data_IF_463688096323
#
_entry.id   IF_463688096323
#
_cell.length_a   1.000
_cell.length_b   1.000
_cell.length_c   1.000
_cell.angle_alpha   90.00
_cell.angle_beta   90.00
_cell.angle_gamma   90.00
#
_symmetry.space_group_name_H-M   'P 1'
#
loop_
_entity.id
_entity.type
_entity.pdbx_description
1 polymer ?
#
# COMPACT_ATOMS: atom_id res chain seq x y z
N UNK A 1 0.99 32.74 23.26
CA UNK A 1 1.63 32.14 24.39
C UNK A 1 1.48 30.10 24.34
N UNK A 2 0.13 29.50 24.45
CA UNK A 2 0.07 28.48 24.41
C UNK A 2 -0.23 27.49 23.14
N UNK A 3 -0.68 28.39 22.13
CA UNK A 3 -1.00 28.12 20.86
C UNK A 3 0.49 27.74 20.15
N UNK A 4 1.54 28.38 20.50
CA UNK A 4 3.10 28.23 19.57
C UNK A 4 3.02 26.77 19.54
N UNK A 5 2.92 26.05 20.07
CA UNK A 5 3.22 24.72 19.99
C UNK A 5 2.35 23.84 18.79
N UNK A 6 1.47 24.72 18.31
CA UNK A 6 0.90 24.20 17.51
C UNK A 6 1.12 24.10 16.22
N UNK A 7 2.55 25.35 15.50
CA UNK A 7 3.21 24.75 14.35
C UNK A 7 4.25 23.64 14.30
N UNK A 8 4.76 23.70 15.57
CA UNK A 8 5.65 22.82 15.75
C UNK A 8 4.48 21.52 15.41
N UNK A 9 3.69 21.08 16.26
CA UNK A 9 2.97 19.93 16.35
C UNK A 9 2.30 19.58 14.57
N UNK A 10 2.06 20.13 13.78
CA UNK A 10 1.62 20.36 12.36
C UNK A 10 2.57 19.93 11.92
N UNK A 11 4.19 20.59 11.93
CA UNK A 11 4.96 20.28 11.12
C UNK A 11 5.20 18.57 11.57
N UNK A 12 5.27 18.01 12.80
CA UNK A 12 5.52 16.56 12.94
C UNK A 12 4.35 15.73 12.34
N UNK A 13 3.04 16.28 12.36
CA UNK A 13 2.04 15.73 12.45
C UNK A 13 1.52 15.78 10.33
N UNK A 14 2.64 16.59 10.03
CA UNK A 14 2.47 16.35 8.21
C UNK A 14 3.76 15.36 8.22
N UNK A 15 4.78 15.60 8.31
CA UNK A 15 6.10 14.61 8.43
C UNK A 15 5.90 13.16 8.76
N UNK A 16 5.01 12.81 9.53
CA UNK A 16 4.71 11.85 10.14
C UNK A 16 3.64 10.82 9.21
N UNK A 17 2.58 12.09 8.84
CA UNK A 17 1.29 11.52 7.79
C UNK A 17 1.60 11.05 6.30
N UNK A 18 3.15 11.72 5.72
CA UNK A 18 3.22 11.69 4.60
C UNK A 18 4.17 10.05 3.88
N UNK A 19 4.69 9.37 4.70
CA UNK A 19 5.11 7.80 4.69
C UNK A 19 3.87 7.05 4.47
N UNK A 20 2.86 7.29 5.57
CA UNK A 20 1.67 6.74 5.41
C UNK A 20 0.80 6.68 4.06
N UNK A 21 0.92 8.16 3.66
CA UNK A 21 0.26 8.02 2.17
C UNK A 21 0.66 7.99 1.14
N UNK A 22 2.05 8.34 1.35
CA UNK A 22 3.02 7.89 0.46
C UNK A 22 2.95 6.37 -0.03
N UNK A 23 3.11 5.52 0.70
CA UNK A 23 2.36 3.76 0.79
C UNK A 23 1.05 3.79 0.61
N UNK A 24 0.66 4.24 0.71
CA UNK A 24 -1.03 3.93 0.22
C UNK A 24 -1.32 3.89 -1.70
N UNK A 25 -0.52 5.34 -1.82
CA UNK A 25 -0.32 5.74 -3.42
C UNK A 25 0.42 4.44 -3.92
N UNK A 26 1.70 4.01 -3.68
CA UNK A 26 2.40 3.37 -3.91
C UNK A 26 1.73 1.74 -4.23
N UNK A 27 0.81 1.66 -3.26
CA UNK A 27 0.44 -0.07 -2.95
C UNK A 27 -0.24 -0.01 -4.45
N UNK A 28 -1.31 1.36 -4.30
CA UNK A 28 -2.67 1.08 -5.48
C UNK A 28 -1.49 1.13 -6.78
N UNK A 29 -0.96 2.18 -6.98
CA UNK A 29 -0.14 2.18 -8.64
C UNK A 29 0.61 0.99 -8.69
N UNK A 30 1.39 0.33 -7.84
CA UNK A 30 2.07 -0.94 -8.03
C UNK A 30 1.28 -2.07 -8.65
N UNK A 31 -0.18 -1.99 -7.85
CA UNK A 31 -0.82 -3.39 -7.88
C UNK A 31 -2.16 -3.39 -8.62
N UNK A 32 -2.38 -2.04 -9.91
CA UNK A 32 -3.46 -2.14 -10.55
C UNK A 32 -4.64 -1.36 -10.31
N UNK A 33 -4.18 -0.22 -9.33
CA UNK A 33 -5.72 0.58 -8.87
C UNK A 33 -5.64 0.08 -7.68
N UNK A 34 -5.37 -1.26 -6.94
CA UNK A 34 -6.08 -2.02 -6.02
C UNK A 34 -4.97 -2.24 -4.74
N UNK A 35 -5.44 -2.25 -3.93
CA UNK A 35 -4.71 -2.39 -2.23
C UNK A 35 -3.41 -3.85 -2.05
N UNK A 36 -2.44 -4.02 -1.97
CA UNK A 36 -1.61 -5.15 -2.32
C UNK A 36 -2.08 -6.12 -1.45
N UNK A 37 -1.79 -7.32 -2.04
CA UNK A 37 -1.99 -8.52 -1.47
C UNK A 37 -1.04 -8.66 -0.25
N UNK A 38 -1.72 -9.42 0.41
CA UNK A 38 -0.70 -10.11 1.94
C UNK A 38 -1.04 -11.18 2.33
N UNK A 39 -0.31 -11.95 1.56
CA UNK A 39 0.11 -13.35 2.33
C UNK A 39 0.06 -13.98 3.24
N UNK A 40 -0.57 -13.90 4.35
CA UNK A 40 0.10 -14.00 5.89
C UNK A 40 0.34 -15.91 6.50
N UNK A 41 -1.08 -16.46 5.46
CA UNK A 41 -0.74 -18.11 5.39
C UNK A 41 -0.41 -18.35 4.28
N UNK A 42 0.58 -19.43 4.09
CA UNK A 42 1.03 -20.53 2.84
C UNK A 42 -0.42 -20.57 1.35
N UNK A 43 -1.79 -20.62 2.01
CA UNK A 43 -2.55 -20.73 1.33
C UNK A 43 -2.81 -19.28 0.51
N UNK A 44 -2.56 -17.88 1.09
CA UNK A 44 -2.73 -17.28 0.76
C UNK A 44 -1.73 -16.83 -0.74
N UNK A 45 -0.59 -16.96 -0.29
CA UNK A 45 0.68 -17.52 -1.42
C UNK A 45 0.40 -18.23 -2.82
N UNK A 46 -0.20 -19.01 -2.37
CA UNK A 46 -0.87 -20.12 -3.35
C UNK A 46 -1.38 -19.67 -4.49
N UNK A 47 -2.12 -18.96 -3.92
CA UNK A 47 -3.15 -19.04 -4.80
C UNK A 47 -2.78 -17.44 -5.04
N UNK A 48 -1.93 -16.01 -4.73
CA UNK A 48 -1.59 -15.26 -5.51
C UNK A 48 -0.29 -15.90 -6.80
N UNK A 49 -0.12 -17.07 -6.52
CA UNK A 49 0.84 -17.82 -7.74
C UNK A 49 -0.18 -18.04 -8.55
N UNK A 50 -0.98 -18.22 -8.25
CA UNK A 50 -2.07 -19.06 -9.45
C UNK A 50 -2.99 -17.71 -9.93
N UNK A 51 -2.84 -17.03 -9.23
CA UNK A 51 -3.24 -15.47 -9.95
C UNK A 51 -2.32 -15.11 -10.55
N UNK A 52 -0.99 -15.14 -10.32
CA UNK A 52 0.49 -14.76 -11.51
C UNK A 52 0.42 -15.75 -12.73
N UNK A 53 0.02 -16.65 -12.41
CA UNK A 53 -0.15 -17.97 -13.71
C UNK A 53 -0.92 -17.63 -14.46
N UNK A 54 -2.24 -17.56 -14.17
CA UNK A 54 -3.27 -17.13 -15.31
C UNK A 54 -3.63 -15.63 -15.77
N UNK A 55 -2.91 -14.72 -14.97
CA UNK A 55 -2.89 -13.40 -15.38
C UNK A 55 -2.31 -13.48 -17.13
N UNK A 56 -1.22 -14.15 -17.48
CA UNK A 56 -0.59 -14.56 -19.06
C UNK A 56 -0.19 -13.17 -18.91
N UNK A 57 0.25 -12.82 -18.03
CA UNK A 57 1.34 -11.48 -18.11
C UNK A 57 2.21 -11.30 -17.03
N UNK A 58 2.35 -12.28 -16.46
CA UNK A 58 3.29 -12.46 -14.96
C UNK A 58 3.04 -11.83 -14.14
N UNK A 59 1.47 -10.89 -13.71
CA UNK A 59 1.54 -10.05 -12.59
C UNK A 59 0.07 -10.72 -11.97
N UNK A 60 0.56 -10.91 -10.54
CA UNK A 60 -0.63 -11.21 -10.07
C UNK A 60 -1.59 -10.21 -9.35
N UNK A 61 -1.69 -9.29 -10.40
CA UNK A 61 -2.54 -8.25 -9.83
C UNK A 61 -3.49 -7.48 -11.14
N UNK A 62 -3.28 -8.40 -12.24
CA UNK A 62 -3.79 -8.48 -13.41
C UNK A 62 -5.15 -9.58 -13.03
N UNK A 63 -6.60 -9.31 -13.02
CA UNK A 63 -7.51 -9.91 -12.89
C UNK A 63 -8.10 -10.57 -13.84
N UNK A 64 -8.41 -11.74 -14.53
CA UNK A 64 -9.13 -12.27 -15.82
C UNK A 64 -10.41 -12.37 -15.58
#
# INVERSE_FOLDING_TARGET
MWYEILPGMAVMGICLSIPGLSTIFIHRWCNGGKEKRIARYPYQWTLMERDRRISGVNKYYVSK
#
